data_IF_101222396206
#
_entry.id   IF_101222396206
#
_cell.length_a   1.000
_cell.length_b   1.000
_cell.length_c   1.000
_cell.angle_alpha   90.00
_cell.angle_beta   90.00
_cell.angle_gamma   90.00
#
_symmetry.space_group_name_H-M   'P 1'
#
loop_
_entity.id
_entity.type
_entity.pdbx_description
1 polymer ?
#
# COMPACT_ATOMS: atom_id res chain seq x y z
N UNK A 1 15.27 -1.70 -4.71
CA UNK A 1 14.16 -2.23 -5.41
C UNK A 1 12.95 -1.61 -4.80
N UNK A 2 12.27 -0.94 -5.59
CA UNK A 2 11.21 -0.14 -5.27
C UNK A 2 10.06 -0.28 -4.06
N UNK A 3 9.55 -0.04 -3.16
CA UNK A 3 7.96 -0.20 -2.62
C UNK A 3 6.97 -0.40 -2.88
N UNK A 4 5.92 -1.20 -3.70
CA UNK A 4 5.12 -0.96 -4.90
C UNK A 4 4.00 -0.23 -3.10
N UNK A 5 2.94 0.44 -3.95
CA UNK A 5 2.00 0.63 -3.16
C UNK A 5 0.72 -0.49 -4.16
N UNK A 6 -0.53 -0.48 -2.92
CA UNK A 6 -1.65 -0.89 -3.73
C UNK A 6 -2.93 -0.19 -3.09
N UNK A 7 -3.57 0.67 -3.58
CA UNK A 7 -4.66 1.25 -3.05
C UNK A 7 -6.07 0.54 -3.07
N UNK A 8 -6.43 0.32 -1.60
CA UNK A 8 -7.43 -0.95 -1.56
C UNK A 8 -8.99 0.50 -0.62
N UNK A 9 -9.54 -0.50 -0.92
CA UNK A 9 -11.52 -0.21 -0.02
C UNK A 9 -11.26 -0.80 0.60
N UNK A 10 -11.59 -0.73 1.46
CA UNK A 10 -12.20 -1.39 3.19
C UNK A 10 -13.49 -1.13 3.71
N UNK A 11 -13.82 -1.93 4.31
CA UNK A 11 -15.19 -1.75 5.30
C UNK A 11 -15.04 -1.93 6.63
N UNK A 12 -15.57 -1.08 7.75
CA UNK A 12 -14.72 -1.63 9.03
C UNK A 12 -16.23 -1.23 9.56
N UNK A 13 -16.68 -2.40 10.22
CA UNK A 13 -18.14 -2.79 11.23
C UNK A 13 -17.95 -3.91 12.63
N UNK A 14 -18.61 -3.36 13.40
CA UNK A 14 -18.68 -4.21 14.55
C UNK A 14 -20.08 -4.71 14.54
N UNK A 15 -20.44 -5.79 14.83
CA UNK A 15 -21.59 -6.92 14.82
C UNK A 15 -21.69 -8.09 16.16
N UNK A 16 -22.60 -8.17 16.48
CA UNK A 16 -23.24 -9.23 17.08
C UNK A 16 -23.26 -10.25 17.59
N UNK A 17 -22.65 -11.55 18.09
CA UNK A 17 -23.01 -12.53 17.64
C UNK A 17 -24.89 -13.10 18.08
N UNK A 18 -25.05 -12.68 17.49
CA UNK A 18 -26.88 -12.92 18.14
C UNK A 18 -27.38 -11.76 18.62
N UNK A 19 -28.62 -12.12 19.18
CA UNK A 19 -29.03 -11.02 19.73
C UNK A 19 -28.47 -10.20 20.83
N UNK A 20 -28.61 -8.80 21.23
CA UNK A 20 -28.23 -8.39 22.11
C UNK A 20 -28.83 -8.92 23.33
N UNK A 21 -27.52 -8.28 24.36
CA UNK A 21 -27.86 -8.60 25.54
C UNK A 21 -29.21 -7.64 26.32
N UNK A 22 -30.20 -8.47 26.93
CA UNK A 22 -31.33 -7.81 27.20
C UNK A 22 -31.27 -7.19 28.97
N UNK A 23 -31.41 -6.30 29.55
CA UNK A 23 -31.51 -6.03 30.82
C UNK A 23 -33.02 -7.10 31.62
N UNK A 24 -31.98 -7.74 33.03
CA UNK A 24 -32.21 -8.63 33.55
C UNK A 24 -32.86 -8.27 34.77
N UNK A 25 -33.42 -6.30 35.12
CA UNK A 25 -34.44 -5.95 36.03
C UNK A 25 -35.74 -6.58 36.30
N UNK A 26 -36.34 -7.11 37.25
CA UNK A 26 -37.88 -7.51 37.78
C UNK A 26 -38.40 -6.49 36.90
N UNK A 27 -38.23 -4.83 37.64
CA UNK A 27 -39.17 -3.94 37.23
C UNK A 27 -39.43 -4.05 35.57
N UNK A 28 -37.96 -3.96 35.10
CA UNK A 28 -38.03 -3.80 33.40
C UNK A 28 -38.64 -5.00 32.41
N UNK A 29 -38.50 -6.05 33.02
CA UNK A 29 -39.04 -7.28 32.66
C UNK A 29 -40.39 -7.31 32.81
N UNK A 30 -40.90 -6.89 34.02
CA UNK A 30 -42.88 -6.32 34.03
C UNK A 30 -43.41 -5.67 32.56
N UNK A 31 -42.60 -4.56 32.01
CA UNK A 31 -42.70 -3.45 31.77
C UNK A 31 -42.21 -4.11 30.38
N UNK A 32 -41.54 -5.10 29.83
CA UNK A 32 -40.98 -5.84 28.54
C UNK A 32 -42.53 -6.58 28.63
N UNK A 33 -42.83 -7.41 29.10
CA UNK A 33 -44.15 -7.81 28.75
C UNK A 33 -45.28 -7.19 28.30
N UNK A 34 -45.23 -5.77 28.33
CA UNK A 34 -46.38 -4.52 27.85
C UNK A 34 -45.67 -3.84 26.53
N UNK A 35 -44.62 -4.47 25.95
CA UNK A 35 -44.58 -3.51 24.65
C UNK A 35 -43.92 -4.58 23.80
N UNK A 36 -43.24 -4.17 22.93
CA UNK A 36 -43.06 -5.34 21.32
C UNK A 36 -41.43 -5.49 21.45
N UNK A 37 -40.66 -5.10 22.16
CA UNK A 37 -39.41 -4.82 22.08
C UNK A 37 -38.77 -5.09 23.60
N UNK A 38 -37.77 -5.64 23.97
CA UNK A 38 -36.61 -5.88 25.07
C UNK A 38 -35.87 -4.66 25.17
N UNK A 39 -35.71 -4.11 26.96
CA UNK A 39 -34.74 -3.04 26.89
C UNK A 39 -33.53 -4.04 26.92
N UNK A 40 -32.37 -2.92 26.35
CA UNK A 40 -30.90 -3.24 26.08
C UNK A 40 -30.22 -2.16 26.81
N UNK A 41 -30.51 -1.44 27.77
CA UNK A 41 -30.16 -0.40 28.02
C UNK A 41 -29.57 0.60 27.32
N UNK A 42 -29.42 0.71 26.02
CA UNK A 42 -28.95 0.94 24.63
C UNK A 42 -27.55 0.56 24.67
N UNK A 43 -27.12 -0.02 25.18
CA UNK A 43 -25.51 -0.71 25.64
C UNK A 43 -25.09 -0.75 23.46
N UNK A 44 -25.85 -1.21 22.43
CA UNK A 44 -25.97 -0.95 21.20
C UNK A 44 -25.11 0.03 20.69
N UNK A 45 -25.44 1.10 21.61
CA UNK A 45 -25.35 2.44 20.57
C UNK A 45 -23.61 3.43 21.83
N UNK A 46 -23.32 2.05 22.54
CA UNK A 46 -21.79 2.27 23.20
C UNK A 46 -21.00 2.30 22.43
N UNK A 47 -19.96 3.65 21.56
CA UNK A 47 -18.80 4.11 20.82
C UNK A 47 -17.78 2.63 21.42
N UNK A 48 -17.06 2.31 20.75
CA UNK A 48 -15.83 1.44 20.39
C UNK A 48 -14.74 2.04 20.00
N UNK A 49 -13.71 2.90 20.11
CA UNK A 49 -12.55 3.34 19.59
C UNK A 49 -11.89 1.83 18.91
N UNK A 50 -11.57 1.97 17.61
CA UNK A 50 -11.12 1.69 16.57
C UNK A 50 -10.01 2.19 16.07
N UNK A 51 -8.75 1.56 15.77
CA UNK A 51 -7.34 2.19 15.53
C UNK A 51 -7.10 1.35 14.58
N UNK A 52 -6.95 1.78 13.23
CA UNK A 52 -6.30 1.02 12.15
C UNK A 52 -4.33 1.51 11.93
N UNK A 53 -3.73 0.56 11.78
CA UNK A 53 -2.26 0.42 11.77
C UNK A 53 -1.65 0.59 13.02
N UNK A 54 -0.54 -0.03 13.39
CA UNK A 54 0.05 0.17 14.61
C UNK A 54 1.56 0.85 14.14
N UNK A 55 1.59 1.52 14.73
CA UNK A 55 2.81 2.57 14.41
C UNK A 55 4.86 1.78 14.46
N UNK A 56 4.46 0.95 15.73
CA UNK A 56 5.78 0.44 16.37
C UNK A 56 5.83 -1.40 15.76
N UNK A 57 4.60 -1.78 14.52
CA UNK A 57 4.49 -3.08 14.53
C UNK A 57 5.23 -3.41 12.70
N UNK A 58 5.95 -3.86 13.03
CA UNK A 58 6.76 -4.22 11.75
C UNK A 58 6.48 -4.50 10.97
N UNK A 59 5.25 -5.58 10.73
CA UNK A 59 4.79 -6.39 10.24
C UNK A 59 3.42 -5.82 9.81
N UNK A 60 3.45 -4.39 9.79
CA UNK A 60 2.22 -3.55 9.53
C UNK A 60 1.88 -2.66 8.25
N UNK A 61 1.42 -3.02 7.32
CA UNK A 61 1.71 -2.90 5.84
C UNK A 61 0.64 -1.75 5.78
N UNK A 62 -0.07 -1.24 6.53
CA UNK A 62 -0.98 0.58 6.44
C UNK A 62 0.15 1.51 6.40
N UNK A 63 -0.19 2.41 5.28
CA UNK A 63 0.87 3.70 5.00
C UNK A 63 -0.16 4.72 5.46
N UNK A 64 -1.71 4.35 5.18
CA UNK A 64 -2.33 5.57 5.96
C UNK A 64 -3.72 5.17 5.06
N UNK A 65 -4.85 5.92 5.45
CA UNK A 65 -6.23 6.11 4.85
C UNK A 65 -6.76 7.27 4.83
N UNK A 66 -8.05 6.94 4.12
CA UNK A 66 -8.98 8.27 3.98
C UNK A 66 -10.24 7.36 4.73
N UNK A 67 -11.18 7.93 5.29
CA UNK A 67 -12.32 7.99 5.19
C UNK A 67 -13.33 8.32 4.10
N UNK A 68 -14.34 7.49 3.48
CA UNK A 68 -15.05 7.42 2.81
C UNK A 68 -16.69 8.33 2.98
N UNK A 69 -16.85 9.10 2.93
CA UNK A 69 -18.75 9.58 2.74
C UNK A 69 -19.85 8.57 2.11
N UNK A 70 -21.12 9.22 2.25
CA UNK A 70 -22.44 8.12 2.25
C UNK A 70 -22.25 8.32 0.54
N UNK A 71 -21.49 9.02 -0.29
CA UNK A 71 -21.75 8.79 -1.59
C UNK A 71 -20.54 7.99 -2.52
N UNK A 72 -19.84 7.46 -1.46
CA UNK A 72 -18.61 7.29 -1.74
C UNK A 72 -17.42 7.79 -2.33
N UNK A 73 -17.52 9.00 -1.87
CA UNK A 73 -16.57 10.23 -1.82
C UNK A 73 -15.47 10.17 -1.06
N UNK A 74 -13.98 10.21 -1.24
CA UNK A 74 -12.65 10.36 -0.28
C UNK A 74 -12.94 11.55 0.65
N UNK A 75 -12.87 11.59 1.99
CA UNK A 75 -12.85 12.70 2.44
C UNK A 75 -11.38 13.69 2.29
N UNK A 76 -10.76 14.83 2.21
CA UNK A 76 -10.55 15.84 1.98
C UNK A 76 -8.81 15.06 3.12
N UNK A 77 -9.23 14.58 4.53
CA UNK A 77 -8.02 14.22 5.32
C UNK A 77 -7.47 12.63 5.79
N UNK A 78 -6.26 12.76 5.03
CA UNK A 78 -5.44 11.40 5.44
C UNK A 78 -4.90 11.46 6.40
N UNK A 79 -4.91 9.96 7.01
CA UNK A 79 -4.41 9.41 8.60
C UNK A 79 -3.08 8.95 7.94
N UNK A 80 -1.78 8.65 8.65
CA UNK A 80 -1.01 8.18 8.75
C UNK A 80 -0.29 7.99 9.69
N UNK A 81 -0.98 6.68 9.94
CA UNK A 81 -0.82 6.41 11.71
C UNK A 81 0.74 6.01 11.81
N UNK A 82 1.36 5.45 10.65
CA UNK A 82 3.14 5.05 10.71
C UNK A 82 3.64 6.23 10.78
N UNK A 83 3.31 7.11 10.34
CA UNK A 83 4.22 8.77 10.31
C UNK A 83 4.40 9.26 11.58
N UNK A 84 5.45 9.74 12.16
CA UNK A 84 5.87 10.75 13.19
C UNK A 84 6.58 11.51 12.22
N UNK A 85 6.36 12.66 12.08
CA UNK A 85 7.34 13.85 11.74
C UNK A 85 7.39 14.93 11.96
N UNK A 86 8.27 15.41 13.16
CA UNK A 86 8.41 16.97 13.29
C UNK A 86 8.75 18.01 12.23
N UNK A 87 7.87 18.37 12.03
CA UNK A 87 8.56 20.08 11.06
C UNK A 87 7.21 19.89 9.84
N UNK A 88 6.75 18.71 9.45
CA UNK A 88 5.91 18.17 8.28
C UNK A 88 4.16 18.98 9.06
N UNK A 89 3.73 19.86 8.83
CA UNK A 89 2.26 20.64 9.11
C UNK A 89 1.46 20.74 8.10
N UNK A 90 0.28 19.89 7.42
CA UNK A 90 -0.19 19.85 6.45
C UNK A 90 -1.82 19.95 7.08
N UNK A 91 -2.49 21.12 6.73
CA UNK A 91 -3.97 20.21 6.91
C UNK A 91 -5.11 19.22 6.67
N UNK A 92 -4.38 18.71 5.67
CA UNK A 92 -5.02 17.51 5.03
C UNK A 92 -4.36 16.24 5.29
N UNK A 93 -2.79 16.08 6.15
CA UNK A 93 -2.67 14.96 6.72
C UNK A 93 -2.51 14.75 8.28
N UNK A 94 -3.17 14.04 8.62
CA UNK A 94 -3.24 13.62 10.28
C UNK A 94 -1.96 12.43 10.69
N UNK A 95 -0.99 12.96 10.74
CA UNK A 95 0.46 11.75 11.28
C UNK A 95 0.04 11.39 12.74
N UNK A 96 0.73 10.41 12.88
CA UNK A 96 0.81 9.49 14.06
C UNK A 96 0.85 10.33 15.33
N UNK A 97 -0.09 10.89 15.90
CA UNK A 97 -0.21 11.13 17.75
C UNK A 97 0.10 10.11 19.17
N UNK A 98 1.38 10.05 19.57
CA UNK A 98 0.88 8.83 20.92
C UNK A 98 0.84 9.50 21.91
N UNK A 99 0.37 10.42 22.44
CA UNK A 99 -0.81 11.16 23.28
C UNK A 99 -2.16 10.56 23.03
N UNK A 100 -2.61 10.63 21.98
CA UNK A 100 -3.96 10.68 21.33
C UNK A 100 -3.87 9.70 20.40
N UNK A 101 -3.88 8.89 19.92
CA UNK A 101 -3.66 8.21 18.79
C UNK A 101 -5.11 7.90 17.83
N UNK A 102 -5.36 7.93 16.65
CA UNK A 102 -6.39 8.59 15.95
C UNK A 102 -7.15 7.05 15.76
N UNK A 103 -8.44 7.02 16.25
CA UNK A 103 -9.10 6.18 16.07
C UNK A 103 -10.77 6.47 15.37
N UNK A 104 -11.38 5.60 14.68
CA UNK A 104 -12.54 5.60 14.43
C UNK A 104 -13.60 5.10 15.63
N UNK A 105 -14.74 5.83 15.66
CA UNK A 105 -15.37 5.63 16.95
C UNK A 105 -16.80 4.46 16.48
N UNK A 106 -17.23 3.38 16.14
CA UNK A 106 -18.07 2.88 16.31
C UNK A 106 -18.89 2.62 17.04
N UNK A 107 -20.53 2.15 16.99
CA UNK A 107 -21.14 1.41 18.19
C UNK A 107 -21.97 0.22 17.24
N UNK A 108 -22.55 -0.55 17.51
CA UNK A 108 -23.51 -1.64 16.80
C UNK A 108 -24.44 -1.25 16.12
N UNK A 109 -25.29 0.10 16.11
CA UNK A 109 -26.05 0.42 15.50
C UNK A 109 -25.36 1.33 14.43
N UNK A 110 -24.32 1.69 14.48
CA UNK A 110 -23.73 2.34 13.28
C UNK A 110 -24.05 1.60 12.08
N UNK A 111 -24.04 2.49 10.81
CA UNK A 111 -23.56 1.56 9.26
C UNK A 111 -22.34 1.70 9.23
N UNK A 112 -21.53 0.43 8.69
CA UNK A 112 -20.11 0.11 8.38
C UNK A 112 -19.81 1.09 7.60
N UNK A 113 -18.11 1.71 7.97
CA UNK A 113 -17.39 2.49 7.43
C UNK A 113 -16.78 2.20 6.71
N UNK A 114 -16.84 2.94 5.57
CA UNK A 114 -15.92 2.83 4.00
C UNK A 114 -14.72 4.01 4.79
N UNK A 115 -13.69 2.84 3.90
CA UNK A 115 -12.31 3.21 3.91
C UNK A 115 -11.42 3.03 2.50
N UNK A 116 -11.06 4.44 2.06
CA UNK A 116 -9.41 3.93 0.81
C UNK A 116 -8.35 3.82 1.32
N UNK A 117 -7.34 2.65 1.47
CA UNK A 117 -6.24 2.74 2.41
C UNK A 117 -5.09 2.65 0.83
N UNK A 118 -4.05 3.47 1.26
CA UNK A 118 -2.74 2.99 1.10
C UNK A 118 -1.73 1.76 1.62
N UNK A 119 -1.34 0.50 1.21
CA UNK A 119 -1.15 -0.26 1.85
C UNK A 119 0.49 -1.00 1.10
N UNK A 120 1.42 -1.55 1.71
CA UNK A 120 2.31 -2.52 1.29
C UNK A 120 1.51 -3.92 0.81
N UNK A 121 1.42 -3.62 -0.34
CA UNK A 121 0.09 -5.41 -0.58
C UNK A 121 1.29 -6.38 -0.10
N UNK A 122 2.51 -6.72 0.68
CA UNK A 122 3.14 -7.42 1.08
C UNK A 122 3.16 -7.53 2.78
N UNK A 123 2.29 -6.98 3.08
CA UNK A 123 2.15 -6.72 4.73
C UNK A 123 0.70 -6.70 5.33
N UNK A 124 0.44 -6.97 5.90
CA UNK A 124 -0.61 -6.91 6.90
C UNK A 124 -1.59 -5.72 7.59
N UNK A 125 -2.72 -5.23 7.45
CA UNK A 125 -3.24 -4.15 7.81
C UNK A 125 -4.01 -4.65 9.35
N UNK A 126 -3.50 -4.17 10.10
CA UNK A 126 -4.08 -4.05 11.90
C UNK A 126 -5.46 -3.63 11.77
N UNK A 127 -6.09 -3.98 12.95
CA UNK A 127 -7.13 -2.99 13.14
C UNK A 127 -7.38 -3.68 15.32
N UNK A 128 -6.75 -2.52 15.63
CA UNK A 128 -7.33 -3.18 17.25
C UNK A 128 -7.73 -2.16 17.95
N UNK A 129 -8.91 -2.91 18.67
CA UNK A 129 -10.08 -2.17 19.52
C UNK A 129 -10.42 -2.69 21.13
N UNK A 130 -10.97 -1.48 21.55
CA UNK A 130 -10.77 -1.87 23.16
C UNK A 130 -11.45 -2.87 23.40
N UNK A 131 -12.39 -3.52 22.53
CA UNK A 131 -13.20 -4.85 23.25
C UNK A 131 -12.78 -6.44 22.94
N UNK A 132 -12.50 -6.43 21.50
CA UNK A 132 -11.89 -7.44 20.78
C UNK A 132 -10.30 -7.73 20.82
N UNK A 133 -9.67 -8.57 20.48
CA UNK A 133 -8.55 -8.92 20.11
C UNK A 133 -7.86 -8.45 18.35
N UNK A 134 -6.94 -7.81 18.57
CA UNK A 134 -6.28 -6.85 17.08
C UNK A 134 -6.68 -8.40 15.73
N UNK A 135 -7.48 -7.36 15.26
CA UNK A 135 -8.02 -8.39 13.69
C UNK A 135 -6.92 -7.51 12.48
N UNK A 136 -6.99 -8.54 11.85
CA UNK A 136 -5.58 -8.65 10.54
C UNK A 136 -6.56 -8.71 8.97
N UNK A 137 -5.86 -8.04 8.42
CA UNK A 137 -6.52 -8.22 6.81
C UNK A 137 -4.94 -8.77 6.02
N UNK A 138 -4.84 -9.27 4.57
CA UNK A 138 -4.21 -8.95 3.40
C UNK A 138 -4.42 -9.10 2.79
N UNK A 139 -4.28 -8.81 1.21
CA UNK A 139 -4.04 -8.84 0.25
C UNK A 139 -3.60 -10.44 -0.11
N UNK A 140 -4.56 -11.57 -0.36
CA UNK A 140 -4.32 -12.43 -1.36
C UNK A 140 -3.25 -12.50 -2.04
N UNK A 141 -1.73 -13.02 -2.55
CA UNK A 141 -0.75 -13.12 -3.39
C UNK A 141 -1.05 -12.86 -5.19
N UNK A 142 -1.71 -14.18 -5.45
CA UNK A 142 -2.52 -14.04 -6.61
C UNK A 142 -3.10 -13.37 -6.83
N UNK A 143 -3.40 -12.07 -6.35
CA UNK A 143 -3.47 -10.19 -6.69
C UNK A 143 -2.81 -9.33 -6.76
N UNK A 144 -1.78 -9.99 -6.52
CA UNK A 144 -0.79 -8.53 -6.95
C UNK A 144 0.83 -9.26 -7.40
N UNK A 145 0.78 -10.73 -7.66
CA UNK A 145 2.20 -10.98 -7.39
C UNK A 145 2.48 -10.77 -9.34
N UNK A 146 2.05 -10.93 -9.97
CA UNK A 146 1.74 -11.12 -11.78
C UNK A 146 1.97 -9.53 -12.06
N UNK A 147 1.06 -8.45 -11.02
CA UNK A 147 1.66 -7.15 -11.19
C UNK A 147 2.92 -6.66 -10.61
N UNK A 148 3.64 -6.82 -9.77
CA UNK A 148 4.60 -6.78 -9.22
C UNK A 148 5.72 -7.06 -10.15
N UNK A 149 5.61 -8.27 -10.72
CA UNK A 149 6.50 -8.69 -11.74
C UNK A 149 6.70 -8.21 -13.05
N UNK A 150 5.47 -7.29 -12.88
CA UNK A 150 5.86 -6.70 -14.94
C UNK A 150 6.57 -5.27 -13.96
N UNK A 151 6.78 -4.53 -13.24
CA UNK A 151 7.27 -3.27 -12.45
C UNK A 151 8.63 -3.35 -13.24
N UNK A 152 9.30 -2.57 -13.44
CA UNK A 152 9.74 -2.65 -14.11
C UNK A 152 10.63 -1.09 -13.94
N UNK A 153 12.30 -0.89 -13.33
CA UNK A 153 12.68 0.28 -12.53
C UNK A 153 13.38 0.77 -13.25
N UNK A 154 13.05 2.31 -13.39
CA UNK A 154 14.09 3.37 -14.25
C UNK A 154 14.67 4.06 -13.30
N UNK A 155 16.10 4.28 -13.61
CA UNK A 155 17.06 5.38 -13.25
C UNK A 155 16.98 6.69 -13.64
N UNK A 156 17.70 7.90 -13.83
CA UNK A 156 17.58 8.64 -14.37
C UNK A 156 18.95 8.46 -14.42
N UNK A 157 19.93 8.75 -15.56
CA UNK A 157 21.42 8.61 -15.61
C UNK A 157 22.06 9.09 -16.25
N UNK A 158 21.41 10.93 -16.26
CA UNK A 158 22.03 12.05 -17.65
C UNK A 158 22.91 13.14 -16.51
N UNK A 159 23.78 13.84 -17.29
CA UNK A 159 24.67 13.25 -17.85
C UNK A 159 25.61 11.93 -18.50
N UNK A 160 25.59 11.18 -19.37
CA UNK A 160 26.77 10.12 -19.61
C UNK A 160 27.88 10.41 -21.15
N UNK A 161 28.98 10.36 -20.87
CA UNK A 161 29.55 10.13 -21.78
C UNK A 161 30.22 8.99 -22.60
N UNK A 162 30.15 8.58 -23.59
CA UNK A 162 30.55 7.27 -24.03
C UNK A 162 31.13 7.70 -25.51
N UNK A 163 31.10 6.47 -26.10
CA UNK A 163 31.75 6.24 -27.70
C UNK A 163 30.72 6.78 -28.51
N UNK A 164 30.98 7.15 -29.63
CA UNK A 164 29.85 6.92 -30.68
C UNK A 164 29.23 5.95 -31.09
N UNK A 165 27.73 6.02 -30.71
CA UNK A 165 26.90 4.56 -31.05
C UNK A 165 27.16 3.69 -29.95
N UNK A 166 28.14 3.73 -28.90
CA UNK A 166 27.62 2.76 -28.15
C UNK A 166 27.11 3.07 -26.57
N UNK A 167 27.20 2.50 -25.51
CA UNK A 167 27.14 2.32 -24.48
C UNK A 167 27.53 1.73 -23.74
N UNK A 168 28.57 2.02 -22.92
CA UNK A 168 29.38 1.34 -22.14
C UNK A 168 29.57 1.11 -20.71
N UNK A 169 28.82 1.18 -19.69
CA UNK A 169 28.17 1.66 -17.91
C UNK A 169 28.87 0.73 -17.37
N UNK A 170 29.38 0.46 -16.26
CA UNK A 170 29.94 -0.04 -15.49
C UNK A 170 28.81 -0.69 -14.17
N UNK A 171 27.69 -1.65 -14.56
CA UNK A 171 26.70 -2.11 -14.11
C UNK A 171 26.72 -3.10 -13.29
N UNK A 172 26.26 -3.31 -12.17
CA UNK A 172 26.13 -4.88 -11.34
C UNK A 172 25.28 -5.81 -12.23
N UNK A 173 25.43 -6.48 -11.85
CA UNK A 173 25.07 -8.22 -12.84
C UNK A 173 24.16 -8.81 -11.33
N UNK A 174 22.74 -8.37 -12.07
CA UNK A 174 21.73 -8.73 -11.02
C UNK A 174 20.68 -9.92 -10.77
N UNK A 175 20.72 -11.16 -10.68
CA UNK A 175 20.34 -12.36 -10.87
C UNK A 175 18.78 -12.64 -11.87
N UNK A 176 18.43 -12.93 -12.50
CA UNK A 176 17.05 -12.83 -13.12
C UNK A 176 17.07 -11.53 -13.53
N UNK A 177 17.35 -10.42 -13.66
CA UNK A 177 17.63 -9.33 -13.96
C UNK A 177 18.64 -8.57 -15.41
N UNK A 178 17.87 -7.49 -16.70
CA UNK A 178 18.87 -6.78 -17.31
C UNK A 178 18.83 -5.61 -17.26
N UNK A 179 19.80 -5.17 -17.60
CA UNK A 179 20.07 -3.91 -17.84
C UNK A 179 19.29 -3.11 -19.73
N UNK A 180 18.64 -2.39 -19.54
CA UNK A 180 19.07 -1.72 -20.64
C UNK A 180 18.51 -0.29 -20.44
N UNK A 181 19.15 0.73 -21.84
CA UNK A 181 19.35 2.09 -21.44
C UNK A 181 18.08 2.76 -22.58
N UNK A 182 17.30 3.42 -22.09
CA UNK A 182 16.21 3.99 -22.70
C UNK A 182 16.21 5.95 -22.61
N UNK A 183 16.74 6.27 -23.67
CA UNK A 183 16.74 7.70 -24.49
C UNK A 183 15.34 8.25 -25.00
N UNK A 184 15.15 9.60 -25.00
CA UNK A 184 14.30 10.72 -25.42
C UNK A 184 14.91 11.43 -26.70
N UNK A 185 14.82 11.14 -27.83
CA UNK A 185 15.71 12.68 -28.60
C UNK A 185 14.25 12.93 -29.88
N UNK A 186 13.77 13.93 -29.48
CA UNK A 186 13.21 15.04 -30.17
C UNK A 186 11.42 14.09 -29.95
N UNK A 187 11.50 13.63 -29.00
CA UNK A 187 9.51 13.42 -28.59
C UNK A 187 9.96 11.68 -29.15
N UNK A 188 11.07 11.04 -29.74
CA UNK A 188 10.74 9.80 -29.60
C UNK A 188 11.60 8.86 -28.53
N UNK A 189 10.70 7.65 -28.25
CA UNK A 189 11.93 6.87 -27.11
C UNK A 189 12.42 5.95 -27.90
N UNK A 190 13.64 5.72 -27.61
CA UNK A 190 14.84 4.54 -28.14
C UNK A 190 15.14 3.91 -27.28
N UNK A 191 15.29 2.29 -27.15
CA UNK A 191 15.89 1.73 -26.22
C UNK A 191 17.02 0.91 -26.68
N UNK A 192 18.19 1.00 -25.86
CA UNK A 192 19.64 -0.02 -26.36
C UNK A 192 19.29 -1.04 -25.30
N UNK A 193 19.10 -2.46 -25.66
CA UNK A 193 19.10 -3.23 -25.01
C UNK A 193 20.21 -4.06 -24.50
N UNK A 194 21.43 -3.54 -25.16
CA UNK A 194 22.88 -4.13 -24.82
C UNK A 194 23.25 -2.93 -24.55
N UNK A 195 23.92 -3.33 -23.07
CA UNK A 195 24.96 -2.04 -22.25
C UNK A 195 26.25 -2.84 -22.15
N UNK A 196 27.33 -2.38 -23.05
CA UNK A 196 28.70 -2.77 -23.19
C UNK A 196 29.07 -2.79 -21.59
N UNK A 197 30.74 -3.54 -21.56
CA UNK A 197 31.01 -3.70 -20.29
C UNK A 197 32.10 -2.38 -20.65
N UNK A 198 32.11 -1.63 -19.57
CA UNK A 198 33.61 -0.62 -19.55
C UNK A 198 35.06 -1.24 -19.88
N UNK A 199 36.11 -1.00 -20.65
CA UNK A 199 37.02 -0.95 -20.72
C UNK A 199 37.93 -0.40 -19.31
N UNK A 200 38.54 -1.89 -18.58
CA UNK A 200 39.22 -1.04 -17.15
C UNK A 200 40.33 -0.04 -17.30
N UNK A 201 40.80 -0.03 -18.67
CA UNK A 201 42.10 0.82 -18.70
C UNK A 201 41.56 2.27 -19.33
N UNK A 202 40.29 2.37 -19.47
CA UNK A 202 39.63 3.99 -19.11
C UNK A 202 40.49 4.66 -20.51
N UNK A 203 40.18 4.03 -21.55
CA UNK A 203 40.68 4.66 -23.14
C UNK A 203 39.39 5.20 -24.05
N UNK A 204 39.43 6.48 -23.82
CA UNK A 204 38.15 6.93 -24.75
C UNK A 204 39.13 6.73 -26.12
N UNK A 205 38.25 5.26 -27.13
CA UNK A 205 39.21 5.29 -28.27
C UNK A 205 38.48 5.74 -29.96
N UNK A 206 37.32 6.03 -29.30
CA UNK A 206 36.32 7.11 -30.94
C UNK A 206 35.93 8.05 -30.24
N UNK A 207 35.30 8.69 -31.28
CA UNK A 207 34.44 10.01 -30.90
C UNK A 207 33.50 10.05 -30.08
N UNK A 208 33.73 10.77 -29.11
CA UNK A 208 32.88 11.05 -27.43
C UNK A 208 31.15 11.24 -28.14
N UNK A 209 30.69 10.97 -27.44
CA UNK A 209 29.44 11.65 -28.04
C UNK A 209 28.74 11.65 -26.24
N UNK A 210 27.69 12.53 -25.92
CA UNK A 210 27.14 13.22 -24.52
C UNK A 210 25.65 12.12 -24.76
N UNK A 211 24.58 11.44 -24.00
CA UNK A 211 23.78 10.97 -24.14
C UNK A 211 23.13 11.54 -22.71
N UNK A 212 21.86 11.74 -22.54
CA UNK A 212 20.80 11.71 -22.00
C UNK A 212 19.99 10.88 -21.56
N UNK A 213 19.41 10.04 -20.85
CA UNK A 213 18.66 9.36 -20.28
C UNK A 213 18.53 8.33 -19.10
N UNK A 214 17.63 7.23 -19.26
CA UNK A 214 17.52 6.45 -17.78
C UNK A 214 18.16 5.03 -18.26
N UNK A 215 19.13 4.52 -17.00
CA UNK A 215 18.85 2.84 -17.10
C UNK A 215 17.36 1.79 -16.67
N UNK A 216 17.00 1.30 -17.16
CA UNK A 216 16.03 -0.02 -17.04
C UNK A 216 16.52 -0.83 -16.44
N UNK A 217 15.84 -1.29 -15.70
CA UNK A 217 16.54 -2.67 -14.95
C UNK A 217 14.77 -3.72 -15.15
N UNK A 218 14.76 -4.56 -15.64
CA UNK A 218 13.76 -5.10 -16.46
C UNK A 218 14.32 -7.01 -15.82
N UNK A 219 13.03 -7.71 -15.40
CA UNK A 219 13.12 -9.41 -15.18
C UNK A 219 13.76 -9.87 -16.42
N UNK A 220 14.80 -10.87 -16.89
CA UNK A 220 15.25 -11.71 -18.11
C UNK A 220 13.77 -12.58 -18.28
N UNK A 221 13.43 -12.06 -19.39
CA UNK A 221 13.04 -13.38 -20.24
C UNK A 221 13.40 -14.65 -20.66
N UNK A 222 13.02 -15.53 -19.39
CA UNK A 222 13.51 -17.14 -20.27
C UNK A 222 13.10 -16.94 -21.44
N UNK A 223 13.54 -17.59 -22.36
CA UNK A 223 13.18 -18.36 -23.85
C UNK A 223 12.21 -19.22 -23.43
N UNK A 224 11.02 -19.45 -23.69
CA UNK A 224 10.10 -20.31 -23.64
C UNK A 224 10.45 -21.63 -23.29
N UNK A 225 9.83 -22.55 -22.29
CA UNK A 225 10.59 -23.77 -22.24
C UNK A 225 9.84 -24.60 -23.65
N UNK A 226 10.53 -25.24 -24.11
CA UNK A 226 10.27 -26.46 -25.35
C UNK A 226 9.60 -27.62 -24.91
N UNK A 227 9.57 -27.54 -23.80
CA UNK A 227 9.40 -28.66 -22.81
C UNK A 227 7.73 -28.21 -22.24
N UNK A 228 7.57 -27.44 -22.27
CA UNK A 228 5.86 -26.88 -22.16
C UNK A 228 4.45 -27.69 -22.35
N UNK A 229 3.80 -28.81 -21.64
CA UNK A 229 2.32 -29.37 -22.39
C UNK A 229 1.88 -27.81 -22.77
N UNK A 230 1.59 -27.82 -24.13
CA UNK A 230 0.61 -26.77 -24.58
C UNK A 230 -0.93 -27.31 -23.39
N UNK A 231 -2.14 -26.16 -23.02
CA UNK A 231 -3.08 -26.35 -22.89
C UNK A 231 -4.30 -27.30 -23.55
#
# INVERSE_FOLDING_TARGET
>A
MGRPIAVVRASLNLELEGLPAINQDWGVFWQDLRRNFRETDSFEKVKFPIRLGEYKQLNDGLLGYWLEGDNGSIKDVFYAPQSDLEGINHPAIKFHNGNNPWHIDLNLKDSPTLLTMLIDPRGKVHATTGILPTKSIDIPPDQYQQALEKIEITFLSAPILTDSGKINLALPDEVGYQWSWLEKEKEQWSTADKIGQTNVNAIFSGKQEIREGWLKLSTKKEPPNPNSPNP
#
